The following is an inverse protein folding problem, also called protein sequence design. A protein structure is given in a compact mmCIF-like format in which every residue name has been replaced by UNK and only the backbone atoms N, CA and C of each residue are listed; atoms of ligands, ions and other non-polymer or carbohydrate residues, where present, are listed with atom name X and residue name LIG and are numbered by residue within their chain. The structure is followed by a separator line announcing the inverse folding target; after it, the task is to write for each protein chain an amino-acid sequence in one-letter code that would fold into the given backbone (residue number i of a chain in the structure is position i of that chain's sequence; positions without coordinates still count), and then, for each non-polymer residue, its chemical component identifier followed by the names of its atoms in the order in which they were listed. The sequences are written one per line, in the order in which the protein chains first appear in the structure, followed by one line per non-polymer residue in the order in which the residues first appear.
data_IF_242668999261
#
_entry.id   IF_242668999261
#
_cell.length_a   1.000
_cell.length_b   1.000
_cell.length_c   1.000
_cell.angle_alpha   90.00
_cell.angle_beta   90.00
_cell.angle_gamma   90.00
#
_symmetry.space_group_name_H-M   'P 1'
#
loop_
_entity.id
_entity.type
_entity.pdbx_description
1 polymer ?
#
# COMPACT_ATOMS: atom_id res chain seq x y z
N UNK A 1 -2.12 -15.52 -3.03
CA UNK A 1 -2.90 -15.71 -4.12
C UNK A 1 -2.66 -15.54 -5.29
N UNK A 2 -3.30 -13.57 -5.69
CA UNK A 2 -2.63 -13.50 -7.11
C UNK A 2 -1.41 -13.38 -7.51
N UNK A 3 -0.45 -13.02 -6.83
CA UNK A 3 1.09 -13.04 -7.40
C UNK A 3 1.51 -14.73 -7.13
N UNK A 4 0.79 -15.57 -6.68
CA UNK A 4 1.59 -16.79 -6.41
C UNK A 4 1.08 -17.39 -7.56
N UNK A 5 -0.50 -17.65 -8.20
CA UNK A 5 -0.86 -18.39 -8.81
C UNK A 5 -0.20 -17.59 -10.49
N UNK A 6 0.30 -16.51 -10.60
CA UNK A 6 1.20 -16.38 -11.80
C UNK A 6 2.35 -16.33 -11.89
N UNK A 7 3.17 -17.38 -10.53
CA UNK A 7 4.23 -18.03 -10.67
C UNK A 7 4.36 -19.11 -10.34
N UNK A 8 3.48 -20.10 -10.21
CA UNK A 8 2.89 -21.06 -10.07
C UNK A 8 3.88 -21.76 -9.07
N UNK A 9 4.10 -21.08 -7.89
CA UNK A 9 5.25 -21.02 -7.13
C UNK A 9 4.35 -20.96 -5.61
N UNK A 10 4.11 -21.94 -5.09
CA UNK A 10 3.65 -21.70 -3.81
C UNK A 10 4.70 -21.75 -2.50
N UNK A 11 4.56 -20.31 -2.00
CA UNK A 11 5.29 -20.20 -1.08
C UNK A 11 5.05 -20.66 0.94
N UNK A 12 6.24 -21.18 1.24
CA UNK A 12 5.75 -21.32 2.77
C UNK A 12 5.18 -20.77 3.49
N UNK A 13 4.36 -21.01 4.52
CA UNK A 13 3.75 -20.14 5.64
C UNK A 13 4.44 -18.95 6.32
N UNK A 14 5.62 -19.39 6.68
CA UNK A 14 6.40 -18.81 6.84
C UNK A 14 6.44 -17.14 6.07
N UNK A 15 7.68 -17.36 4.50
CA UNK A 15 7.82 -16.62 3.49
C UNK A 15 6.38 -15.81 3.28
N UNK A 16 4.82 -16.13 3.31
CA UNK A 16 3.77 -15.60 3.61
C UNK A 16 3.90 -14.41 4.42
N UNK A 17 4.50 -15.25 5.77
CA UNK A 17 4.47 -13.86 7.02
C UNK A 17 5.07 -13.23 6.97
N UNK A 18 6.92 -13.46 6.50
CA UNK A 18 7.63 -12.52 6.45
C UNK A 18 7.11 -11.18 4.93
N UNK A 19 6.15 -11.71 4.34
CA UNK A 19 6.23 -10.89 3.35
C UNK A 19 5.00 -9.73 3.84
N UNK A 20 3.98 -10.83 4.34
CA UNK A 20 3.25 -9.77 4.74
C UNK A 20 3.30 -8.86 6.18
N UNK A 21 4.80 -8.49 7.00
CA UNK A 21 4.97 -8.23 7.93
C UNK A 21 5.76 -6.92 7.15
N UNK A 22 6.54 -7.03 6.47
CA UNK A 22 6.86 -6.21 4.97
C UNK A 22 6.06 -5.27 4.66
N UNK A 23 5.09 -5.52 4.00
CA UNK A 23 3.73 -4.78 3.31
C UNK A 23 3.15 -4.36 4.47
N UNK A 24 2.94 -4.59 5.47
CA UNK A 24 1.68 -3.99 6.58
C UNK A 24 2.76 -3.36 7.38
N UNK A 25 4.13 -3.26 8.01
CA UNK A 25 4.89 -2.21 8.34
C UNK A 25 5.13 -0.97 7.57
N UNK A 26 5.16 -1.47 6.83
CA UNK A 26 5.57 -0.10 5.10
C UNK A 26 4.10 0.53 4.97
N UNK A 27 2.88 -0.25 5.15
CA UNK A 27 1.83 0.67 5.17
C UNK A 27 1.70 1.80 6.23
N UNK A 28 1.88 0.49 7.48
CA UNK A 28 1.77 1.46 8.79
C UNK A 28 2.27 2.75 8.77
N UNK A 29 3.77 2.50 8.66
CA UNK A 29 4.41 3.92 8.50
C UNK A 29 4.30 5.31 7.49
N UNK A 30 3.82 4.95 6.42
CA UNK A 30 3.16 5.63 5.47
C UNK A 30 2.04 6.46 5.96
N UNK A 31 0.90 5.50 6.46
CA UNK A 31 0.07 5.89 7.21
C UNK A 31 0.49 7.07 8.09
N UNK A 32 0.83 6.67 9.43
CA UNK A 32 1.72 7.51 10.25
C UNK A 32 2.45 8.74 9.79
N UNK A 33 2.94 8.58 8.87
CA UNK A 33 4.01 9.98 8.45
C UNK A 33 2.55 10.53 7.78
N UNK A 34 2.10 10.12 6.87
CA UNK A 34 0.42 10.90 6.43
C UNK A 34 0.03 11.90 8.01
N UNK A 35 -0.42 10.85 8.48
CA UNK A 35 -1.54 11.47 9.78
C UNK A 35 -0.22 12.62 10.38
N UNK A 36 0.74 12.59 10.29
CA UNK A 36 1.65 13.52 11.31
C UNK A 36 1.61 14.61 10.08
N UNK A 37 2.32 14.55 9.04
CA UNK A 37 2.13 15.35 8.29
C UNK A 37 1.22 16.43 7.85
N UNK A 38 0.07 16.09 8.02
CA UNK A 38 -1.37 16.40 8.21
C UNK A 38 -2.12 17.02 9.35
N UNK A 39 -1.31 16.32 10.69
CA UNK A 39 -1.98 16.77 11.88
C UNK A 39 -3.61 16.06 12.38
N UNK A 40 -3.70 15.19 11.67
CA UNK A 40 -4.74 14.37 11.50
C UNK A 40 -4.87 13.01 12.60
N UNK A 41 -6.10 12.42 12.41
CA UNK A 41 -5.81 10.66 13.13
C UNK A 41 -5.78 9.94 11.82
N UNK A 42 -5.54 8.83 12.36
CA UNK A 42 -4.68 7.84 11.66
C UNK A 42 -5.44 7.19 10.80
N UNK A 43 -6.74 7.32 10.74
CA UNK A 43 -7.87 7.04 9.70
C UNK A 43 -8.44 7.91 8.53
N UNK A 44 -8.07 9.58 9.20
CA UNK A 44 -8.18 10.20 7.96
C UNK A 44 -6.83 10.58 7.24
N UNK A 45 -5.25 10.41 7.79
CA UNK A 45 -4.60 9.73 7.16
C UNK A 45 -4.09 8.94 6.16
N UNK A 46 -5.05 7.82 6.27
CA UNK A 46 -4.89 6.75 5.62
C UNK A 46 -6.18 6.75 4.38
N UNK A 47 -6.94 7.55 4.34
CA UNK A 47 -7.89 8.18 3.30
C UNK A 47 -7.01 9.07 2.31
N UNK A 48 -6.12 10.05 3.43
CA UNK A 48 -5.62 10.97 2.58
C UNK A 48 -3.92 10.20 1.34
N UNK A 49 -3.82 9.30 1.91
CA UNK A 49 -2.71 8.76 1.78
C UNK A 49 -3.56 7.73 0.17
N UNK A 50 -4.31 7.35 0.41
CA UNK A 50 -5.12 6.59 -0.54
C UNK A 50 -5.73 6.55 -1.62
N UNK A 51 -6.13 8.45 -1.16
CA UNK A 51 -6.35 9.42 -2.65
C UNK A 51 -5.15 10.22 -3.10
N UNK A 52 -4.34 10.31 -2.84
CA UNK A 52 -2.96 10.76 -3.23
C UNK A 52 -2.19 9.13 -4.00
N UNK A 53 -2.41 8.39 -3.30
CA UNK A 53 -1.43 7.25 -4.92
C UNK A 53 -2.43 7.01 -5.68
N UNK A 54 -3.70 7.51 -5.58
CA UNK A 54 -4.32 6.73 -6.95
C UNK A 54 -4.37 8.20 -7.73
N UNK A 55 -4.45 9.61 -7.32
CA UNK A 55 -4.30 10.58 -7.84
C UNK A 55 -3.35 10.61 -8.70
N UNK A 56 -2.00 10.33 -8.07
CA UNK A 56 -0.99 10.53 -8.61
C UNK A 56 -0.79 9.63 -9.78
N UNK A 57 -1.21 8.07 -9.37
CA UNK A 57 -1.39 7.29 -10.88
C UNK A 57 -1.44 7.46 -12.03
N UNK A 58 -3.21 8.53 -11.85
CA UNK A 58 -3.68 9.16 -13.17
C UNK A 58 -2.56 9.98 -13.16
N UNK A 59 -2.64 10.95 -12.70
CA UNK A 59 -1.58 12.12 -13.46
C UNK A 59 -0.64 11.98 -13.76
N UNK A 60 0.14 10.55 -13.41
CA UNK A 60 1.43 9.71 -14.41
C UNK A 60 1.39 9.39 -15.29
N UNK A 61 0.29 8.76 -15.82
CA UNK A 61 -0.47 8.04 -16.68
C UNK A 61 -1.16 8.72 -17.57
N UNK A 62 -1.53 10.30 -17.23
CA UNK A 62 -2.60 10.95 -18.35
C UNK A 62 -4.03 10.15 -18.52
N UNK A 63 -4.41 11.12 -18.88
CA UNK A 63 -5.94 10.73 -19.40
C UNK A 63 -5.63 10.83 -20.76
N UNK A 64 -5.72 9.68 -21.24
CA UNK A 64 -5.73 8.86 -22.77
C UNK A 64 -6.77 8.28 -23.33
N UNK A 65 -7.41 8.51 -24.19
CA UNK A 65 -8.26 7.74 -24.70
C UNK A 65 -7.69 6.19 -25.00
#
# INVERSE_FOLDING_TARGET
EWVQDLQELFWDEDDVNRRLERVMTKAFADVHATATKYSVELRTGAYILAIDRVANAMRTRGIWP
#
